data_IF_023362772183
#
_entry.id   IF_023362772183
#
_cell.length_a   1.000
_cell.length_b   1.000
_cell.length_c   1.000
_cell.angle_alpha   90.00
_cell.angle_beta   90.00
_cell.angle_gamma   90.00
#
_symmetry.space_group_name_H-M   'P 1'
#
loop_
_entity.id
_entity.type
_entity.pdbx_description
1 polymer ?
#
# COMPACT_ATOMS: atom_id res chain seq x y z
N UNK A 1 -33.33 -13.30 39.15
CA UNK A 1 -33.75 -13.31 37.80
C UNK A 1 -33.24 -11.53 36.94
N UNK A 2 -32.93 -10.85 37.62
CA UNK A 2 -33.23 -9.51 37.11
C UNK A 2 -31.65 -9.67 36.42
N UNK A 3 -30.17 -10.58 37.35
CA UNK A 3 -28.77 -10.21 37.03
C UNK A 3 -28.63 -11.02 35.84
N UNK A 4 -29.55 -12.19 35.95
CA UNK A 4 -29.13 -13.33 34.64
C UNK A 4 -29.76 -12.45 33.53
N UNK A 5 -30.68 -12.09 33.40
CA UNK A 5 -31.11 -10.70 31.93
C UNK A 5 -30.25 -9.63 31.58
N UNK A 6 -29.22 -9.23 32.34
CA UNK A 6 -28.45 -7.89 32.82
C UNK A 6 -26.68 -8.76 31.76
N UNK A 7 -26.47 -9.56 32.61
CA UNK A 7 -25.53 -10.43 31.86
C UNK A 7 -25.46 -11.06 30.26
N UNK A 8 -26.82 -11.39 29.78
CA UNK A 8 -27.40 -11.90 28.55
C UNK A 8 -27.25 -10.38 27.58
N UNK A 9 -27.86 -9.60 27.81
CA UNK A 9 -27.99 -8.10 27.56
C UNK A 9 -26.00 -7.97 26.45
N UNK A 10 -25.54 -7.45 27.84
CA UNK A 10 -24.05 -7.07 27.93
C UNK A 10 -23.10 -8.21 26.42
N UNK A 11 -23.54 -9.47 26.66
CA UNK A 11 -22.70 -10.62 25.69
C UNK A 11 -23.29 -10.16 24.56
N UNK A 12 -24.73 -9.96 24.19
CA UNK A 12 -25.21 -9.65 23.20
C UNK A 12 -24.89 -8.32 22.39
N UNK A 13 -24.74 -7.26 22.88
CA UNK A 13 -24.52 -6.23 22.44
C UNK A 13 -22.76 -6.18 22.29
N UNK A 14 -22.27 -6.63 22.74
CA UNK A 14 -20.75 -7.08 22.60
C UNK A 14 -20.43 -7.40 21.35
N UNK A 15 -21.11 -8.73 21.43
CA UNK A 15 -20.83 -9.76 19.72
C UNK A 15 -21.20 -9.04 18.46
N UNK A 16 -22.42 -7.61 19.32
CA UNK A 16 -22.61 -7.03 17.68
C UNK A 16 -22.10 -6.02 17.35
N UNK A 17 -21.43 -5.52 18.19
CA UNK A 17 -20.22 -4.83 18.46
C UNK A 17 -19.55 -4.87 17.45
N UNK A 18 -18.59 -6.54 17.95
CA UNK A 18 -17.39 -6.99 17.46
C UNK A 18 -17.55 -7.56 15.78
N UNK A 19 -19.09 -7.68 15.61
CA UNK A 19 -19.59 -8.26 14.17
C UNK A 19 -19.48 -7.11 13.15
N UNK A 20 -20.21 -6.42 13.45
CA UNK A 20 -20.34 -4.85 12.89
C UNK A 20 -18.66 -4.43 12.53
N UNK A 21 -17.92 -4.49 13.50
CA UNK A 21 -16.53 -3.85 13.52
C UNK A 21 -15.60 -4.54 12.67
N UNK A 22 -15.99 -6.48 12.58
CA UNK A 22 -15.00 -7.15 11.57
C UNK A 22 -15.49 -7.11 10.13
N UNK A 23 -16.97 -6.99 10.22
CA UNK A 23 -17.61 -6.93 8.87
C UNK A 23 -17.23 -5.72 8.23
N UNK A 24 -17.03 -4.38 8.85
CA UNK A 24 -16.62 -3.25 8.51
C UNK A 24 -15.15 -3.39 8.04
N UNK A 25 -14.03 -3.62 9.28
CA UNK A 25 -12.81 -3.97 8.60
C UNK A 25 -12.76 -5.18 7.43
N UNK A 26 -13.26 -5.92 6.93
CA UNK A 26 -13.04 -7.10 6.19
C UNK A 26 -13.71 -6.57 4.92
N UNK A 27 -14.25 -5.63 4.43
CA UNK A 27 -14.74 -5.16 3.18
C UNK A 27 -13.85 -3.60 2.93
N UNK A 28 -12.77 -3.22 4.02
CA UNK A 28 -11.94 -2.15 3.67
C UNK A 28 -12.27 -0.94 3.90
N UNK A 29 -13.06 -0.64 5.45
CA UNK A 29 -13.54 0.57 5.87
C UNK A 29 -12.03 0.98 6.65
N UNK A 30 -12.11 2.77 6.67
CA UNK A 30 -10.75 3.15 7.10
C UNK A 30 -11.28 3.34 8.44
N UNK A 31 -11.19 3.02 9.83
CA UNK A 31 -11.93 3.17 10.83
C UNK A 31 -11.22 4.77 11.09
N UNK A 32 -9.80 5.01 11.27
CA UNK A 32 -9.16 6.49 11.15
C UNK A 32 -9.66 7.57 10.86
N UNK A 33 -10.41 7.12 9.51
CA UNK A 33 -10.72 8.10 8.55
C UNK A 33 -12.72 8.22 8.80
N UNK A 34 -13.03 7.20 9.17
CA UNK A 34 -14.85 6.77 9.22
C UNK A 34 -15.17 6.48 7.99
N UNK A 35 -14.53 6.34 6.86
CA UNK A 35 -14.67 6.13 5.30
C UNK A 35 -14.09 4.75 4.85
N UNK A 36 -14.44 4.43 3.64
CA UNK A 36 -14.07 3.95 2.70
C UNK A 36 -12.22 5.21 1.86
N UNK A 37 -11.39 4.78 1.44
CA UNK A 37 -10.90 5.25 0.73
C UNK A 37 -10.99 4.75 -1.16
N UNK A 38 -10.93 6.19 -1.92
CA UNK A 38 -10.84 6.24 -2.70
C UNK A 38 -9.50 5.43 -3.45
N UNK A 39 -9.76 5.07 -4.84
CA UNK A 39 -8.51 4.49 -5.52
C UNK A 39 -7.34 5.44 -5.16
N UNK A 40 -7.82 6.83 -5.98
CA UNK A 40 -6.95 8.00 -6.15
C UNK A 40 -6.02 8.22 -4.81
N UNK A 41 -7.18 8.20 -3.40
CA UNK A 41 -6.48 8.43 -2.62
C UNK A 41 -5.01 7.23 -2.08
N UNK A 42 -5.62 6.00 -2.36
CA UNK A 42 -4.61 5.22 -2.00
C UNK A 42 -3.45 4.81 -3.17
N UNK A 43 -3.64 5.20 -4.08
CA UNK A 43 -2.73 5.80 -5.04
C UNK A 43 -1.51 6.67 -4.71
N UNK A 44 -2.46 7.65 -4.15
CA UNK A 44 -1.83 8.63 -3.61
C UNK A 44 -0.53 8.56 -2.39
N UNK A 45 -0.88 7.94 -1.63
CA UNK A 45 -0.13 7.61 -0.09
C UNK A 45 0.85 6.66 -0.65
N UNK A 46 0.48 5.58 -1.62
CA UNK A 46 1.89 5.17 -2.36
C UNK A 46 3.04 5.88 -3.30
N UNK A 47 2.42 7.04 -3.86
CA UNK A 47 2.88 7.94 -4.44
C UNK A 47 3.91 8.68 -3.24
N UNK A 48 3.49 9.51 -2.11
CA UNK A 48 4.43 9.87 -1.26
C UNK A 48 4.99 9.73 -0.32
N UNK A 49 5.11 7.98 -0.77
CA UNK A 49 6.30 7.17 -0.18
C UNK A 49 7.71 7.17 -1.30
N UNK A 50 7.23 6.76 -2.79
CA UNK A 50 7.71 6.28 -3.38
C UNK A 50 8.42 8.04 -3.85
N UNK A 51 8.01 9.19 -3.72
CA UNK A 51 8.23 10.53 -4.29
C UNK A 51 9.01 10.87 -3.48
N UNK A 52 9.47 10.30 -2.44
CA UNK A 52 10.89 10.89 -1.58
C UNK A 52 11.84 11.50 -1.96
N UNK A 53 12.49 11.90 -1.41
CA UNK A 53 13.90 12.22 -2.24
C UNK A 53 14.84 11.49 -1.54
N UNK A 54 15.70 10.80 -2.48
CA UNK A 54 16.60 9.11 -1.65
C UNK A 54 17.36 8.85 -3.11
N UNK A 55 17.30 7.82 -3.05
CA UNK A 55 18.18 7.06 -4.24
C UNK A 55 17.30 5.73 -4.77
N UNK A 56 17.08 5.27 -5.94
CA UNK A 56 16.44 4.13 -7.09
C UNK A 56 17.82 3.37 -6.55
N UNK A 57 17.47 1.77 -6.65
CA UNK A 57 18.42 0.85 -7.10
C UNK A 57 18.02 0.25 -8.64
N UNK A 58 18.80 0.46 -8.93
CA UNK A 58 19.08 -0.11 -10.70
C UNK A 58 19.57 -0.89 -10.97
N UNK A 59 19.07 -2.26 -11.55
CA UNK A 59 19.88 -3.66 -11.97
C UNK A 59 20.98 -3.24 -12.68
N UNK A 60 21.90 -3.32 -12.62
CA UNK A 60 23.30 -3.35 -13.19
C UNK A 60 23.34 -4.52 -14.29
N UNK A 61 22.66 -4.20 -15.23
CA UNK A 61 23.04 -5.64 -16.44
C UNK A 61 24.11 -5.57 -17.08
N UNK A 62 25.22 -4.72 -16.74
CA UNK A 62 26.76 -5.21 -16.97
C UNK A 62 27.60 -5.71 -16.70
N UNK A 63 27.44 -6.09 -14.75
CA UNK A 63 27.81 -6.99 -14.13
C UNK A 63 26.98 -7.91 -13.47
N UNK A 64 27.06 -9.30 -14.38
CA UNK A 64 26.44 -10.24 -14.14
C UNK A 64 26.22 -10.58 -12.57
N UNK A 65 26.73 -10.28 -11.81
CA UNK A 65 26.90 -10.78 -10.12
C UNK A 65 25.86 -9.48 -8.98
N UNK A 66 24.78 -9.78 -9.39
CA UNK A 66 23.77 -8.86 -8.15
C UNK A 66 24.02 -7.57 -7.62
N UNK A 67 24.41 -7.03 -8.63
CA UNK A 67 24.72 -5.21 -8.61
C UNK A 67 23.80 -4.15 -8.63
N UNK A 68 23.65 -4.22 -7.71
CA UNK A 68 22.43 -2.68 -7.74
C UNK A 68 23.11 -2.05 -7.26
N UNK A 69 22.71 -0.66 -8.14
CA UNK A 69 23.79 0.81 -8.21
C UNK A 69 22.57 1.38 -7.87
N UNK A 70 22.81 2.25 -6.65
CA UNK A 70 21.95 3.20 -6.08
C UNK A 70 22.15 4.85 -6.67
N UNK A 71 21.03 5.31 -7.37
CA UNK A 71 21.27 6.35 -8.22
C UNK A 71 20.06 7.96 -7.33
N UNK A 72 20.62 8.97 -7.47
CA UNK A 72 19.84 9.59 -6.44
C UNK A 72 18.84 9.98 -7.43
N UNK A 73 17.48 9.64 -6.99
CA UNK A 73 16.27 10.06 -7.39
C UNK A 73 15.67 11.35 -7.85
N UNK A 74 15.52 12.01 -8.75
CA UNK A 74 14.62 13.15 -9.37
C UNK A 74 13.24 13.20 -8.93
N UNK A 75 11.91 13.58 -8.01
CA UNK A 75 10.91 12.75 -7.65
C UNK A 75 10.01 13.91 -8.71
N UNK A 76 9.27 13.41 -8.66
CA UNK A 76 7.71 14.16 -9.32
C UNK A 76 7.54 15.52 -8.75
N UNK A 77 7.08 16.83 -9.28
CA UNK A 77 6.60 18.05 -8.43
C UNK A 77 5.10 17.81 -7.26
N UNK A 78 4.62 16.34 -8.24
CA UNK A 78 3.31 16.63 -7.88
C UNK A 78 3.02 15.33 -7.95
N UNK A 79 1.42 14.87 -7.07
CA UNK A 79 0.81 13.66 -8.08
C UNK A 79 0.48 13.81 -8.95
N UNK A 80 -0.07 15.09 -9.05
CA UNK A 80 -0.78 15.32 -10.79
C UNK A 80 -0.20 15.26 -11.71
N UNK A 81 1.44 15.82 -11.50
CA UNK A 81 2.17 15.60 -12.21
C UNK A 81 2.52 13.84 -12.79
N UNK A 82 2.82 13.53 -11.69
CA UNK A 82 2.55 12.08 -11.69
C UNK A 82 1.64 10.97 -12.65
N UNK A 83 0.61 11.61 -12.01
CA UNK A 83 -0.61 10.76 -12.60
C UNK A 83 -0.19 11.31 -14.65
N UNK A 84 -0.17 12.74 -14.80
CA UNK A 84 -0.62 13.21 -16.32
C UNK A 84 1.23 12.30 -16.71
N UNK A 85 1.79 12.02 -16.28
CA UNK A 85 3.07 11.99 -17.08
C UNK A 85 2.97 9.93 -17.17
N UNK A 86 2.18 9.50 -16.04
CA UNK A 86 1.79 8.23 -16.30
C UNK A 86 0.62 7.82 -16.15
N UNK A 87 -0.29 7.76 -17.75
CA UNK A 87 -1.95 7.91 -17.45
C UNK A 87 -2.21 5.94 -17.19
N UNK A 88 -1.37 5.08 -17.59
CA UNK A 88 -1.50 3.50 -17.04
C UNK A 88 -0.85 3.39 -16.03
N UNK A 89 -0.68 3.91 -14.98
CA UNK A 89 0.03 4.01 -13.81
C UNK A 89 -0.62 2.70 -12.79
N UNK A 90 -1.86 2.65 -13.02
CA UNK A 90 -2.31 2.29 -11.23
C UNK A 90 -3.20 1.74 -11.61
N UNK A 91 -2.89 0.15 -10.89
CA UNK A 91 -4.22 -0.36 -10.27
C UNK A 91 -4.30 -0.94 -8.97
N UNK A 92 -5.36 -1.50 -9.04
CA UNK A 92 -5.84 -2.14 -7.37
C UNK A 92 -6.29 -3.82 -7.32
N UNK A 93 -5.14 -4.47 -7.09
CA UNK A 93 -5.46 -5.97 -7.15
C UNK A 93 -6.15 -5.92 -5.57
N UNK A 94 -7.45 -6.59 -5.36
CA UNK A 94 -7.88 -7.33 -4.63
C UNK A 94 -7.16 -9.01 -4.42
N UNK A 95 -5.87 -9.17 -4.35
CA UNK A 95 -5.09 -10.25 -4.05
C UNK A 95 -5.95 -10.60 -2.74
N UNK A 96 -6.54 -11.71 -2.80
CA UNK A 96 -6.80 -12.31 -1.62
C UNK A 96 -5.54 -12.78 -0.93
N UNK A 97 -4.44 -12.39 -0.62
CA UNK A 97 -3.60 -12.86 0.34
C UNK A 97 -4.73 -13.84 1.03
N UNK A 98 -4.75 -14.79 1.02
CA UNK A 98 -5.25 -15.19 1.49
C UNK A 98 -5.24 -15.39 3.02
N UNK A 99 -5.33 -14.59 3.79
CA UNK A 99 -4.54 -14.65 5.11
C UNK A 99 -4.32 -15.96 5.72
N UNK A 100 -3.22 -16.45 6.58
CA UNK A 100 -3.11 -17.83 6.82
C UNK A 100 -4.20 -18.00 7.82
N UNK A 101 -4.35 -17.42 8.45
CA UNK A 101 -6.16 -17.53 9.40
C UNK A 101 -6.67 -15.75 9.06
N UNK A 102 -8.17 -16.00 8.81
CA UNK A 102 -8.99 -15.08 8.55
C UNK A 102 -9.19 -13.92 9.29
N UNK A 103 -8.49 -14.49 10.58
CA UNK A 103 -8.13 -13.18 11.39
C UNK A 103 -7.91 -12.10 10.92
N UNK A 104 -6.94 -12.42 10.61
CA UNK A 104 -5.67 -11.26 9.53
C UNK A 104 -6.30 -10.46 9.04
N UNK A 105 -7.58 -10.33 8.73
CA UNK A 105 -8.25 -9.31 7.81
C UNK A 105 -9.22 -8.56 8.71
N UNK A 106 -9.58 -9.38 9.90
CA UNK A 106 -10.90 -8.41 10.62
C UNK A 106 -9.47 -7.81 11.66
N UNK A 107 -8.10 -8.46 11.92
CA UNK A 107 -7.59 -7.25 12.69
C UNK A 107 -6.52 -6.17 12.05
N UNK A 108 -6.83 -6.02 10.57
CA UNK A 108 -6.23 -5.15 9.90
C UNK A 108 -4.26 -5.29 9.69
N UNK A 109 -4.43 -6.48 10.60
CA UNK A 109 -2.21 -6.61 10.86
C UNK A 109 -1.49 -7.40 9.94
N UNK A 110 -2.15 -7.97 8.70
CA UNK A 110 -1.38 -8.58 7.92
C UNK A 110 -2.36 -8.27 6.42
N UNK A 111 -2.98 -7.68 6.52
CA UNK A 111 -4.53 -7.72 5.18
C UNK A 111 -4.50 -6.46 4.64
N UNK A 112 -4.55 -6.58 3.03
CA UNK A 112 -4.61 -5.51 2.60
C UNK A 112 -4.77 -6.32 0.98
N UNK A 113 -5.04 -4.65 0.27
CA UNK A 113 -5.05 -4.77 -1.14
C UNK A 113 -3.92 -4.89 -1.75
N UNK A 114 -3.37 -4.78 -2.77
CA UNK A 114 -2.07 -4.73 -3.33
C UNK A 114 -2.04 -3.56 -4.44
N UNK A 115 -1.82 -2.52 -4.06
CA UNK A 115 -1.50 -1.14 -5.29
C UNK A 115 -0.13 -1.23 -5.98
N UNK A 116 -0.47 -1.01 -7.18
CA UNK A 116 0.05 -1.54 -8.21
C UNK A 116 0.56 0.32 -9.08
N UNK A 117 1.99 0.05 -8.78
CA UNK A 117 2.20 1.71 -9.79
C UNK A 117 2.91 1.45 -10.90
N UNK A 118 3.21 1.50 -12.61
CA UNK A 118 3.81 1.18 -13.10
C UNK A 118 4.17 2.97 -13.60
N UNK A 119 5.27 3.16 -13.10
CA UNK A 119 6.15 4.45 -13.49
C UNK A 119 7.18 4.77 -14.18
N UNK A 120 7.40 6.24 -15.13
CA UNK A 120 9.08 6.47 -15.09
C UNK A 120 9.44 7.21 -13.71
N UNK A 121 10.47 6.58 -13.17
CA UNK A 121 11.27 6.51 -12.06
C UNK A 121 12.36 7.75 -13.11
N UNK A 122 12.87 9.17 -12.49
CA UNK A 122 13.69 10.24 -12.78
C UNK A 122 14.69 10.08 -11.85
N UNK A 123 16.46 9.95 -12.50
CA UNK A 123 17.35 10.00 -11.66
C UNK A 123 18.67 10.31 -12.42
N UNK A 124 19.93 11.00 -11.91
CA UNK A 124 21.05 11.19 -12.02
C UNK A 124 22.44 10.07 -11.87
N UNK A 125 22.23 9.83 -13.11
CA UNK A 125 23.69 9.01 -13.41
C UNK A 125 25.36 9.67 -12.71
N UNK A 126 25.94 8.85 -12.62
CA UNK A 126 27.44 8.83 -12.09
C UNK A 126 28.17 10.58 -12.47
N UNK A 127 27.40 10.57 -14.04
CA UNK A 127 27.99 12.04 -14.59
C UNK A 127 27.04 13.03 -14.24
N UNK A 128 26.10 12.74 -13.01
CA UNK A 128 25.03 13.99 -13.06
C UNK A 128 24.17 14.24 -14.12
N UNK A 129 24.16 13.08 -14.97
CA UNK A 129 23.55 13.18 -16.07
C UNK A 129 21.92 12.92 -15.93
N UNK A 130 20.43 13.36 -16.37
CA UNK A 130 19.28 13.36 -16.17
C UNK A 130 19.22 12.05 -16.90
N UNK A 131 18.49 10.70 -16.32
CA UNK A 131 18.27 9.43 -16.95
C UNK A 131 16.79 9.19 -16.67
N UNK A 132 16.41 7.66 -16.88
CA UNK A 132 14.67 7.57 -16.52
C UNK A 132 15.28 6.05 -17.04
N UNK A 133 14.06 5.40 -15.91
CA UNK A 133 14.12 3.61 -16.10
C UNK A 133 12.05 3.75 -15.96
N UNK A 134 11.90 2.37 -16.19
CA UNK A 134 10.67 2.06 -15.71
C UNK A 134 10.27 1.37 -14.79
N UNK A 135 9.22 1.47 -14.05
CA UNK A 135 9.26 0.90 -12.87
C UNK A 135 7.98 0.63 -12.01
N UNK A 136 7.76 -0.94 -11.80
CA UNK A 136 6.75 -1.60 -11.48
C UNK A 136 7.29 -1.84 -10.13
N UNK A 137 5.99 -0.77 -9.14
CA UNK A 137 6.15 -0.87 -7.84
C UNK A 137 5.05 -1.31 -7.29
N UNK A 138 4.98 -2.33 -6.59
CA UNK A 138 4.08 -3.25 -5.62
C UNK A 138 3.88 -3.20 -4.64
N UNK A 139 2.57 -2.53 -3.56
CA UNK A 139 2.93 -2.67 -2.58
C UNK A 139 1.54 -2.93 -1.64
N UNK A 140 1.35 -3.37 -0.67
CA UNK A 140 0.13 -4.34 -0.13
C UNK A 140 -0.35 -2.74 0.96
N UNK A 141 -1.55 -2.51 0.84
CA UNK A 141 -2.33 -1.29 1.60
C UNK A 141 -3.41 -1.77 2.30
N UNK A 142 -3.14 -1.54 3.59
CA UNK A 142 -4.49 -1.57 4.63
C UNK A 142 -5.00 -0.41 4.28
N UNK A 143 -6.36 -0.72 5.01
CA UNK A 143 -7.65 0.04 4.51
C UNK A 143 -7.69 1.35 5.10
N UNK A 144 -6.83 1.79 5.61
CA UNK A 144 -6.60 3.22 6.05
C UNK A 144 -5.03 3.47 5.21
N UNK A 145 -4.79 3.26 4.58
CA UNK A 145 -3.65 3.64 3.00
C UNK A 145 -2.04 3.19 3.99
N UNK A 146 -1.96 2.57 5.36
CA UNK A 146 -0.91 2.26 6.13
C UNK A 146 -0.40 0.97 5.63
N UNK A 147 0.93 1.14 5.86
CA UNK A 147 1.72 -0.58 5.51
C UNK A 147 1.69 -1.76 5.96
N UNK A 148 1.52 -2.56 5.34
CA UNK A 148 2.32 -4.50 6.06
C UNK A 148 3.16 -3.95 5.16
N UNK A 149 5.29 -4.91 5.85
CA UNK A 149 5.66 -5.14 5.28
C UNK A 149 5.72 -6.04 3.87
N UNK A 150 5.68 -6.36 2.87
CA UNK A 150 6.27 -6.97 2.38
C UNK A 150 7.27 -6.39 1.32
N UNK A 151 8.21 -7.21 0.87
CA UNK A 151 9.66 -7.15 -0.06
C UNK A 151 9.96 -5.84 -0.92
N UNK A 152 10.87 -5.66 -0.79
CA UNK A 152 11.29 -4.36 -2.31
C UNK A 152 11.34 -5.05 -2.91
N UNK A 153 10.67 -4.22 -4.45
CA UNK A 153 10.63 -5.25 -5.68
C UNK A 153 11.74 -5.20 -6.09
N UNK A 154 11.92 -6.27 -6.75
CA UNK A 154 13.36 -6.56 -7.24
C UNK A 154 13.34 -6.25 -8.83
N UNK A 155 14.26 -4.81 -9.05
CA UNK A 155 14.34 -4.07 -10.37
C UNK A 155 15.77 -5.57 -10.66
#
# INVERSE_FOLDING_TARGET
MKILLGCGTFLGVSLALFTIYAGLNYSGFCFAKMRYLSDKERYRYVFERINQPGYISIRDEQNNENGRQYYESIPYESFRQFLESNPDCCAIISYAITPRWDWERITDFDSGEITILNYTSYYLDENGKRRSTEVNWQVIQQNCGQRHYLREPSY
#
